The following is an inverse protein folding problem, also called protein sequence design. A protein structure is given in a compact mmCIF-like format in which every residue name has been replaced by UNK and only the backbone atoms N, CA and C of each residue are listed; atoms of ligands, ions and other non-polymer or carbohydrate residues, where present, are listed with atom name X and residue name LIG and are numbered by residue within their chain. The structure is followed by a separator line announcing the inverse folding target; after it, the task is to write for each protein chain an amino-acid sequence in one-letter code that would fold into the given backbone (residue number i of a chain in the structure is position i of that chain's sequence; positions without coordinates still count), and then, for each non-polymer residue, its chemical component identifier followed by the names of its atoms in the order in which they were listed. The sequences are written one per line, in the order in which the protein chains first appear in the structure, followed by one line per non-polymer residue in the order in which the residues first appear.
data_IF_975205246457
#
_entry.id   IF_975205246457
#
_cell.length_a   1.000
_cell.length_b   1.000
_cell.length_c   1.000
_cell.angle_alpha   90.00
_cell.angle_beta   90.00
_cell.angle_gamma   90.00
#
_symmetry.space_group_name_H-M   'P 1'
#
loop_
_entity.id
_entity.type
_entity.pdbx_description
1 polymer ?
#
# COMPACT_ATOMS: atom_id res chain seq x y z
N UNK A 1 -0.94 24.00 -22.45
CA UNK A 1 0.59 24.03 -21.27
C UNK A 1 0.62 22.88 -20.95
N UNK A 2 2.20 22.26 -20.46
CA UNK A 2 2.71 21.38 -20.16
C UNK A 2 2.33 21.13 -18.44
N UNK A 3 1.95 20.28 -18.06
CA UNK A 3 2.12 20.32 -16.52
C UNK A 3 2.90 19.83 -16.02
N UNK A 4 4.06 20.21 -15.62
CA UNK A 4 5.54 19.80 -14.85
C UNK A 4 5.11 18.80 -13.84
N UNK A 5 4.57 17.83 -13.69
CA UNK A 5 4.57 17.26 -12.24
C UNK A 5 5.57 17.14 -11.87
N UNK A 6 6.34 17.96 -10.85
CA UNK A 6 6.87 17.56 -9.79
C UNK A 6 6.78 16.63 -8.22
N UNK A 7 7.05 15.63 -8.97
CA UNK A 7 6.80 14.82 -7.86
C UNK A 7 7.78 15.10 -6.63
N UNK A 8 7.49 15.24 -5.68
CA UNK A 8 8.29 15.61 -4.42
C UNK A 8 8.60 13.95 -4.00
N UNK A 9 9.91 13.78 -3.59
CA UNK A 9 10.27 12.11 -3.54
C UNK A 9 9.66 11.48 -2.13
N UNK A 10 9.01 10.53 -2.04
CA UNK A 10 8.09 9.52 -1.12
C UNK A 10 9.53 9.15 -0.30
N UNK A 11 8.94 9.21 1.12
CA UNK A 11 10.26 8.12 2.02
C UNK A 11 9.77 6.82 1.67
N UNK A 12 10.51 6.23 1.56
CA UNK A 12 10.92 4.56 1.05
C UNK A 12 10.60 4.00 2.55
N UNK A 13 9.92 3.41 2.39
CA UNK A 13 10.13 2.37 3.64
C UNK A 13 10.29 0.74 3.24
N UNK A 14 11.47 0.15 3.80
CA UNK A 14 11.76 -1.08 3.59
C UNK A 14 11.04 -2.28 4.31
N UNK A 15 10.42 -3.24 3.61
CA UNK A 15 9.57 -3.63 4.47
C UNK A 15 10.54 -5.69 4.04
N UNK A 16 10.59 -6.28 5.20
CA UNK A 16 11.36 -7.18 5.20
C UNK A 16 10.82 -8.12 4.26
N UNK A 17 11.17 -9.49 3.94
CA UNK A 17 10.58 -10.84 3.64
C UNK A 17 9.31 -11.26 4.69
N UNK A 18 8.29 -11.79 4.32
CA UNK A 18 7.54 -12.65 5.06
C UNK A 18 6.70 -11.39 6.39
N UNK A 19 6.93 -10.45 5.98
CA UNK A 19 5.95 -9.03 6.39
C UNK A 19 4.88 -9.55 6.64
N UNK A 20 3.85 -9.15 7.90
CA UNK A 20 2.42 -9.29 7.99
C UNK A 20 1.68 -8.75 7.19
N UNK A 21 0.48 -8.57 7.01
CA UNK A 21 -0.48 -7.78 6.43
C UNK A 21 -0.68 -6.28 7.48
N UNK A 22 -0.90 -6.62 8.72
CA UNK A 22 -0.82 -5.83 9.25
C UNK A 22 0.21 -4.92 10.23
N UNK A 23 1.63 -5.07 9.68
CA UNK A 23 2.37 -4.12 9.48
C UNK A 23 2.54 -3.64 7.83
N UNK A 24 2.22 -4.00 6.94
CA UNK A 24 2.24 -3.36 5.65
C UNK A 24 1.27 -2.14 5.66
N UNK A 25 -0.12 -2.16 6.37
CA UNK A 25 -1.03 -1.15 6.59
C UNK A 25 -0.57 -0.36 7.70
N UNK A 26 -0.25 -0.59 8.88
CA UNK A 26 0.83 -0.10 9.77
C UNK A 26 1.84 1.11 9.23
N UNK A 27 2.72 0.58 8.35
CA UNK A 27 3.75 1.74 7.52
C UNK A 27 3.06 2.31 6.74
N UNK A 28 2.33 2.10 5.74
CA UNK A 28 1.58 2.69 5.09
C UNK A 28 0.85 4.08 5.68
N UNK A 29 0.33 3.67 6.88
CA UNK A 29 -0.84 4.49 7.39
C UNK A 29 0.45 5.62 8.20
N UNK A 30 1.17 5.14 8.25
CA UNK A 30 2.94 5.78 9.00
C UNK A 30 3.40 6.95 8.28
N UNK A 31 3.04 6.91 6.57
CA UNK A 31 3.52 7.71 5.63
C UNK A 31 2.82 8.27 5.15
N UNK A 32 1.32 8.13 5.43
CA UNK A 32 0.46 9.12 5.09
C UNK A 32 -0.55 9.19 3.64
N UNK A 33 -0.40 7.35 3.26
CA UNK A 33 -1.57 7.14 2.22
C UNK A 33 -2.75 7.23 2.98
N UNK A 34 -3.79 7.34 1.80
CA UNK A 34 -4.89 7.36 2.18
C UNK A 34 -5.37 6.54 2.48
N UNK A 35 -6.78 6.49 3.36
CA UNK A 35 -7.37 4.72 3.16
C UNK A 35 -7.73 4.46 1.92
N UNK A 36 -8.23 5.14 1.05
CA UNK A 36 -8.41 4.83 -0.66
C UNK A 36 -7.44 3.87 -1.14
N UNK A 37 -5.98 4.51 -0.91
CA UNK A 37 -4.82 4.22 -1.33
C UNK A 37 -4.20 2.41 -0.88
N UNK A 38 -4.88 2.56 0.34
CA UNK A 38 -4.65 1.07 1.12
C UNK A 38 -5.22 -0.07 1.05
N UNK A 39 -6.50 0.67 0.61
CA UNK A 39 -7.79 -1.06 0.15
C UNK A 39 -7.53 -0.89 -1.47
N UNK A 40 -7.65 0.14 -2.00
CA UNK A 40 -6.70 -0.47 -3.36
C UNK A 40 -5.51 -1.35 -3.54
N UNK A 41 -4.63 -1.18 -2.89
CA UNK A 41 -3.09 -1.72 -2.72
C UNK A 41 -3.56 -3.39 -2.07
N UNK A 42 -4.34 -3.02 -1.04
CA UNK A 42 -5.29 -4.50 -0.50
C UNK A 42 -5.68 -5.13 -1.67
N UNK A 43 -6.04 -4.71 -2.63
CA UNK A 43 -7.25 -5.10 -3.30
C UNK A 43 -6.19 -5.75 -4.29
N UNK A 44 -5.04 -4.77 -4.94
CA UNK A 44 -4.59 -5.47 -6.02
C UNK A 44 -3.05 -6.93 -5.19
N UNK A 45 -3.28 -6.97 -4.02
CA UNK A 45 -1.83 -8.05 -3.37
C UNK A 45 -2.84 -8.94 -3.56
N UNK A 46 -4.37 -8.83 -2.90
CA UNK A 46 -5.53 -10.43 -3.34
C UNK A 46 -5.27 -10.78 -4.89
N UNK A 47 -6.03 -10.03 -6.00
CA UNK A 47 -5.25 -10.13 -7.17
C UNK A 47 -4.16 -10.70 -7.61
N UNK A 48 -3.07 -10.66 -6.93
CA UNK A 48 -1.78 -10.85 -7.41
C UNK A 48 -1.44 -12.46 -7.02
N UNK A 49 -2.75 -12.46 -5.86
CA UNK A 49 -2.51 -14.16 -5.29
C UNK A 49 -1.41 -14.51 -4.15
N UNK A 50 -1.00 -12.79 -3.67
CA UNK A 50 0.11 -12.83 -2.49
C UNK A 50 -0.97 -13.04 -1.47
N UNK A 51 -1.67 -12.50 -0.88
CA UNK A 51 -2.33 -12.73 0.22
C UNK A 51 -3.09 -13.67 0.31
N UNK A 52 -1.96 -14.26 1.82
CA UNK A 52 -2.64 -15.48 2.56
C UNK A 52 -3.60 -15.48 3.21
N UNK A 53 -4.79 -15.71 2.19
CA UNK A 53 -6.62 -15.05 3.28
C UNK A 53 -7.38 -15.10 2.13
N UNK A 54 -8.37 -14.46 2.77
CA UNK A 54 -9.51 -14.12 2.04
C UNK A 54 -9.74 -12.69 2.20
N UNK A 55 -9.81 -11.87 1.29
CA UNK A 55 -9.81 -10.19 1.99
C UNK A 55 -11.35 -9.97 1.61
N UNK A 56 -11.79 -9.32 3.09
CA UNK A 56 -13.33 -8.97 2.66
C UNK A 56 -13.23 -7.37 3.09
N UNK A 57 -14.58 -6.94 2.19
CA UNK A 57 -14.66 -5.58 2.50
C UNK A 57 -16.02 -5.56 2.83
N UNK A 58 -16.34 -4.88 4.07
CA UNK A 58 -17.79 -4.56 4.63
C UNK A 58 -18.24 -3.04 4.69
#
# INVERSE_FOLDING_TARGET
ETLEVTEEGGSLVALPAGTAINEVVRALNAVGATPQDIISLLIAIDQAGALHGVLEIR
#
